data_IF_396810166852
#
_entry.id   IF_396810166852
#
_cell.length_a   1.000
_cell.length_b   1.000
_cell.length_c   1.000
_cell.angle_alpha   90.00
_cell.angle_beta   90.00
_cell.angle_gamma   90.00
#
_symmetry.space_group_name_H-M   'P 1'
#
loop_
_entity.id
_entity.type
_entity.pdbx_description
1 polymer ?
#
# COMPACT_ATOMS: atom_id res chain seq x y z
N UNK A 1 8.18 -29.77 -36.38
CA UNK A 1 7.28 -28.54 -36.04
C UNK A 1 6.89 -28.80 -34.34
N UNK A 2 5.82 -29.85 -33.59
CA UNK A 2 5.83 -30.81 -32.61
C UNK A 2 6.74 -30.81 -31.45
N UNK A 3 8.27 -30.83 -32.06
CA UNK A 3 8.98 -30.90 -31.09
C UNK A 3 9.75 -29.53 -30.16
N UNK A 4 9.99 -28.58 -31.41
CA UNK A 4 9.81 -27.18 -30.69
C UNK A 4 8.81 -26.80 -30.04
N UNK A 5 7.39 -26.73 -30.13
CA UNK A 5 6.56 -26.60 -29.54
C UNK A 5 6.34 -27.22 -27.56
N UNK A 6 6.98 -28.41 -27.68
CA UNK A 6 7.26 -28.96 -26.73
C UNK A 6 8.33 -28.78 -25.85
N UNK A 7 9.57 -27.94 -26.54
CA UNK A 7 10.44 -27.38 -25.52
C UNK A 7 10.60 -26.17 -25.88
N UNK A 8 9.49 -25.49 -26.10
CA UNK A 8 9.24 -24.35 -25.76
C UNK A 8 8.25 -24.47 -24.82
N UNK A 9 7.29 -25.29 -24.51
CA UNK A 9 6.13 -25.58 -23.69
C UNK A 9 6.98 -25.85 -22.38
N UNK A 10 7.56 -26.74 -21.96
CA UNK A 10 8.58 -26.71 -21.19
C UNK A 10 9.93 -25.73 -20.25
N UNK A 11 10.05 -24.92 -21.44
CA UNK A 11 10.78 -23.79 -20.59
C UNK A 11 9.63 -22.83 -20.26
N UNK A 12 8.96 -22.87 -20.82
CA UNK A 12 7.85 -21.64 -20.23
C UNK A 12 6.91 -22.40 -18.95
N UNK A 13 6.76 -23.37 -18.69
CA UNK A 13 6.37 -23.89 -17.52
C UNK A 13 7.50 -24.05 -16.18
N UNK A 14 8.58 -24.05 -16.59
CA UNK A 14 10.03 -24.13 -16.10
C UNK A 14 9.91 -22.63 -15.15
N UNK A 15 10.14 -21.55 -16.10
CA UNK A 15 9.99 -20.57 -16.19
C UNK A 15 9.33 -19.81 -15.15
N UNK A 16 7.57 -20.76 -15.16
CA UNK A 16 6.11 -20.11 -14.36
C UNK A 16 6.82 -20.45 -12.77
N UNK A 17 7.12 -21.58 -12.90
CA UNK A 17 7.25 -22.87 -11.29
C UNK A 17 8.59 -21.89 -10.27
N UNK A 18 9.88 -21.79 -11.54
CA UNK A 18 10.71 -20.76 -10.81
C UNK A 18 10.47 -19.95 -9.94
N UNK A 19 9.77 -19.07 -10.63
CA UNK A 19 9.03 -17.72 -10.88
C UNK A 19 8.02 -17.80 -9.48
N UNK A 20 7.17 -18.51 -9.71
CA UNK A 20 6.09 -19.07 -7.96
C UNK A 20 7.21 -19.29 -7.05
N UNK A 21 8.20 -20.00 -7.39
CA UNK A 21 9.27 -20.54 -5.85
C UNK A 21 9.82 -19.01 -5.66
N UNK A 22 10.31 -17.91 -6.78
CA UNK A 22 10.67 -17.11 -6.37
C UNK A 22 10.43 -15.93 -5.45
N UNK A 23 9.44 -15.65 -6.28
CA UNK A 23 7.94 -14.87 -5.74
C UNK A 23 7.50 -14.95 -4.20
N UNK A 24 7.71 -16.24 -3.79
CA UNK A 24 7.75 -16.38 -2.22
C UNK A 24 9.04 -15.75 -1.09
N UNK A 25 10.08 -15.31 -1.96
CA UNK A 25 11.04 -14.98 -1.11
C UNK A 25 11.18 -13.28 -1.60
N UNK A 26 10.23 -12.86 -2.44
CA UNK A 26 10.82 -11.31 -2.41
C UNK A 26 9.33 -10.94 -2.11
N UNK A 27 9.39 -9.59 -0.90
CA UNK A 27 8.29 -9.16 -0.37
C UNK A 27 7.76 -7.10 -1.10
N UNK A 28 7.32 -7.02 -0.91
CA UNK A 28 6.70 -5.70 -1.81
C UNK A 28 6.11 -5.43 -0.49
N UNK A 29 5.98 -3.91 -0.45
CA UNK A 29 5.61 -3.10 0.55
C UNK A 29 4.26 -2.24 0.15
N UNK A 30 3.14 -2.97 0.45
CA UNK A 30 1.44 -2.41 0.25
C UNK A 30 1.83 -0.62 0.61
N UNK A 31 1.11 0.23 -0.91
CA UNK A 31 1.11 1.16 -0.61
C UNK A 31 -0.01 2.21 0.05
N UNK A 32 -0.13 3.44 0.90
CA UNK A 32 -1.71 3.64 1.03
C UNK A 32 -2.20 4.60 0.16
N UNK A 33 -3.69 3.72 0.08
CA UNK A 33 -4.52 3.98 -1.45
C UNK A 33 -4.95 5.05 -1.54
N UNK A 34 -5.52 6.20 -2.54
CA UNK A 34 -5.12 7.26 -2.48
C UNK A 34 -6.73 7.71 -1.73
N UNK A 35 -7.93 6.82 -1.76
CA UNK A 35 -9.27 6.92 -0.92
C UNK A 35 -8.67 6.94 0.49
N UNK A 36 -7.43 6.21 1.00
CA UNK A 36 -7.06 6.35 2.38
C UNK A 36 -7.89 7.78 3.50
N UNK A 37 -9.04 7.15 4.37
CA UNK A 37 -8.95 8.67 5.32
C UNK A 37 -7.68 9.22 6.23
N UNK A 38 -7.47 10.24 5.71
CA UNK A 38 -6.15 11.02 6.48
C UNK A 38 -6.76 11.95 7.55
N UNK A 39 -6.31 12.93 8.15
CA UNK A 39 -6.20 14.13 9.16
C UNK A 39 -5.53 14.90 8.72
N UNK A 40 -6.05 16.07 8.60
CA UNK A 40 -4.99 17.37 7.84
C UNK A 40 -5.47 18.48 8.93
N UNK A 41 -4.08 19.46 9.15
CA UNK A 41 -3.98 20.24 9.58
C UNK A 41 -3.94 21.63 8.74
N UNK A 42 -4.75 22.62 9.26
CA UNK A 42 -4.72 23.34 8.06
C UNK A 42 -3.82 24.49 8.37
N UNK A 43 -3.15 24.84 9.72
CA UNK A 43 -2.15 25.52 9.56
C UNK A 43 -0.52 25.33 9.58
N UNK A 44 -0.50 24.42 9.35
CA UNK A 44 1.19 23.77 8.58
C UNK A 44 1.04 23.45 7.76
N UNK A 45 -0.03 22.73 6.57
CA UNK A 45 -0.71 21.94 5.74
C UNK A 45 -0.10 20.79 5.39
N UNK A 46 -0.25 19.51 6.86
CA UNK A 46 0.06 18.12 6.81
C UNK A 46 -0.78 17.70 7.30
N UNK A 47 -0.44 16.45 6.22
CA UNK A 47 -1.95 15.36 6.90
C UNK A 47 -1.10 14.10 7.92
N UNK A 48 -1.89 13.56 8.39
CA UNK A 48 -1.44 12.79 9.63
C UNK A 48 -2.49 11.23 9.34
N UNK A 49 -1.78 10.42 9.83
CA UNK A 49 -2.81 9.25 9.99
C UNK A 49 -3.95 9.14 10.80
N UNK A 50 -4.73 8.89 10.99
CA UNK A 50 -5.95 8.44 11.96
C UNK A 50 -4.98 8.31 13.20
N UNK A 51 -4.09 7.57 13.11
CA UNK A 51 -3.60 7.08 14.68
C UNK A 51 -2.39 8.41 15.46
N UNK A 52 -2.43 9.01 14.90
CA UNK A 52 -1.52 10.25 14.96
C UNK A 52 -1.71 10.40 16.60
N UNK A 53 -0.61 11.23 17.00
CA UNK A 53 -0.39 11.69 18.55
C UNK A 53 -0.87 12.87 18.50
N UNK A 54 -1.17 13.10 20.06
CA UNK A 54 -2.46 14.29 20.28
C UNK A 54 -1.30 15.70 19.89
N UNK A 55 0.00 15.54 20.50
CA UNK A 55 0.92 16.64 19.94
C UNK A 55 1.29 16.79 18.21
N UNK A 56 0.72 16.33 17.54
CA UNK A 56 0.51 16.36 16.09
C UNK A 56 -0.06 17.46 15.89
N UNK A 57 -1.29 17.71 16.22
CA UNK A 57 -2.85 18.08 15.90
C UNK A 57 -2.80 19.12 17.20
N UNK A 58 -2.05 19.59 18.02
CA UNK A 58 -1.96 20.21 19.49
C UNK A 58 -1.80 21.80 19.19
N UNK A 59 -3.16 22.47 19.05
CA UNK A 59 -3.22 23.83 18.35
C UNK A 59 -3.44 24.59 17.33
N UNK A 60 -3.97 23.42 16.29
CA UNK A 60 -4.24 23.29 15.13
C UNK A 60 -5.62 22.24 15.16
N UNK A 61 -6.06 23.35 13.75
CA UNK A 61 -7.69 22.83 13.22
C UNK A 61 -7.27 21.37 12.79
N UNK A 62 -7.73 20.65 13.17
CA UNK A 62 -7.94 19.21 12.33
C UNK A 62 -8.99 19.59 11.52
N UNK A 63 -9.25 18.89 10.21
CA UNK A 63 -10.15 17.64 9.26
C UNK A 63 -10.00 16.90 8.76
N UNK A 64 -10.73 15.65 8.96
CA UNK A 64 -10.74 14.72 8.01
C UNK A 64 -10.89 15.02 6.31
N UNK A 65 -10.22 14.17 5.52
CA UNK A 65 -10.21 14.37 4.07
C UNK A 65 -9.63 13.04 3.42
N UNK A 66 -9.44 12.54 2.33
CA UNK A 66 -8.73 11.94 1.60
C UNK A 66 -7.26 11.98 1.55
N UNK A 67 -6.93 10.97 1.46
CA UNK A 67 -5.04 11.32 0.47
C UNK A 67 -5.13 12.06 -0.41
N UNK A 68 -5.90 11.72 -1.44
CA UNK A 68 -5.74 11.90 -2.95
C UNK A 68 -6.29 13.65 -2.72
N UNK A 69 -7.41 14.13 -2.20
CA UNK A 69 -7.36 15.60 -1.83
C UNK A 69 -6.62 16.12 -0.85
N UNK A 70 -5.66 16.02 -0.26
CA UNK A 70 -4.90 16.27 0.64
C UNK A 70 -3.68 16.47 0.06
N UNK A 71 -3.33 15.56 -1.19
CA UNK A 71 -2.38 15.45 -1.82
C UNK A 71 -2.32 16.68 -3.29
N UNK A 72 -3.80 16.48 -3.86
CA UNK A 72 -4.21 17.66 -4.80
C UNK A 72 -4.08 19.27 -4.21
N UNK A 73 -4.29 19.49 -2.53
CA UNK A 73 -4.76 20.56 -1.86
C UNK A 73 -3.02 21.06 -1.36
N UNK A 74 -2.45 20.28 -1.54
CA UNK A 74 -0.79 20.18 -0.88
C UNK A 74 -0.30 20.21 -0.14
N UNK A 75 -0.65 18.80 0.41
CA UNK A 75 -0.43 19.29 2.11
C UNK A 75 0.54 17.91 1.96
N UNK A 76 1.27 17.89 2.85
CA UNK A 76 2.79 17.55 2.87
C UNK A 76 2.28 16.26 4.62
N UNK A 77 3.10 14.68 4.01
CA UNK A 77 3.41 13.61 5.10
C UNK A 77 3.29 14.41 6.59
N UNK A 78 3.20 14.73 7.96
CA UNK A 78 3.47 14.71 9.14
C UNK A 78 4.87 14.03 8.73
N UNK A 79 5.78 15.04 9.54
CA UNK A 79 7.10 13.94 9.33
C UNK A 79 7.13 12.73 10.84
N UNK A 80 6.61 13.16 11.99
CA UNK A 80 5.96 12.19 13.15
C UNK A 80 5.56 10.67 12.88
N UNK A 81 4.44 11.19 12.55
CA UNK A 81 3.48 9.91 11.23
C UNK A 81 4.47 9.29 10.51
N UNK A 82 4.98 9.68 9.47
CA UNK A 82 5.78 9.61 8.89
C UNK A 82 7.05 8.48 9.51
N UNK A 83 7.58 8.84 10.44
CA UNK A 83 8.86 8.21 11.39
C UNK A 83 8.19 6.95 11.62
N UNK A 84 6.96 7.04 12.74
CA UNK A 84 6.30 6.13 13.35
C UNK A 84 5.66 4.81 12.35
N UNK A 85 5.84 5.26 10.86
CA UNK A 85 5.51 3.84 9.78
C UNK A 85 4.41 4.05 9.72
N UNK A 86 3.33 5.22 10.14
CA UNK A 86 1.65 5.35 10.20
C UNK A 86 1.11 5.27 8.79
N UNK A 87 2.05 5.59 7.49
CA UNK A 87 1.84 5.88 5.94
C UNK A 87 2.34 4.35 5.27
N UNK A 88 3.36 2.99 6.00
CA UNK A 88 3.22 2.43 5.39
C UNK A 88 2.46 1.10 5.44
N UNK A 89 2.22 0.28 4.56
CA UNK A 89 1.48 -0.74 4.18
C UNK A 89 1.87 -1.54 4.95
N UNK A 90 1.04 -3.61 4.79
CA UNK A 90 1.68 -4.53 5.15
C UNK A 90 2.47 -4.65 4.31
N UNK A 91 3.73 -5.44 4.59
CA UNK A 91 4.55 -6.33 3.70
C UNK A 91 3.94 -7.72 3.42
N UNK A 92 3.48 -7.60 2.33
CA UNK A 92 3.25 -8.81 1.46
C UNK A 92 4.53 -9.69 0.54
N UNK A 93 4.30 -11.30 0.41
CA UNK A 93 4.95 -11.44 -0.57
C UNK A 93 4.33 -10.75 -2.03
N UNK A 94 5.29 -10.96 -2.83
CA UNK A 94 5.02 -10.94 -4.24
C UNK A 94 3.95 -11.80 -4.84
N UNK A 95 4.21 -13.18 -4.29
CA UNK A 95 3.01 -13.58 -4.92
C UNK A 95 1.39 -13.42 -4.33
N UNK A 96 1.83 -13.23 -3.34
CA UNK A 96 0.38 -12.57 -2.56
C UNK A 96 -0.64 -10.91 -3.33
N UNK A 97 0.50 -10.54 -3.82
CA UNK A 97 0.65 -8.93 -4.17
C UNK A 97 -0.28 -8.98 -5.44
N UNK A 98 0.39 -10.53 -6.30
CA UNK A 98 -0.04 -10.74 -7.64
C UNK A 98 -1.54 -11.04 -7.55
N UNK A 99 -2.02 -12.08 -6.74
CA UNK A 99 -3.51 -12.86 -6.04
C UNK A 99 -3.92 -11.25 -5.79
N UNK A 100 -3.82 -10.41 -5.47
CA UNK A 100 -4.90 -9.47 -5.04
C UNK A 100 -5.25 -8.38 -6.24
N UNK A 101 -4.14 -8.24 -7.19
CA UNK A 101 -4.87 -7.82 -8.51
C UNK A 101 -5.60 -8.12 -9.75
N UNK A 102 -5.77 -9.91 -8.74
CA UNK A 102 -6.71 -10.33 -9.69
C UNK A 102 -8.02 -10.76 -8.89
N UNK A 103 -8.30 -10.56 -7.77
CA UNK A 103 -9.64 -10.16 -6.88
C UNK A 103 -9.39 -11.20 -5.73
N UNK A 104 -8.24 -11.81 -5.34
CA UNK A 104 -7.92 -12.51 -4.15
C UNK A 104 -8.10 -11.43 -3.13
N UNK A 105 -8.65 -11.99 -1.73
CA UNK A 105 -8.44 -11.42 -0.57
C UNK A 105 -7.04 -11.33 0.10
N UNK A 106 -6.42 -10.36 0.37
CA UNK A 106 -5.41 -10.81 0.87
C UNK A 106 -5.08 -9.96 1.94
N UNK A 107 -4.58 -10.04 3.39
CA UNK A 107 -4.45 -9.19 4.44
C UNK A 107 -3.66 -7.80 3.90
N UNK A 108 -4.90 -6.83 3.83
CA UNK A 108 -4.54 -5.76 3.40
C UNK A 108 -4.87 -4.84 4.69
N UNK A 109 -3.61 -3.68 4.97
CA UNK A 109 -3.86 -2.52 6.11
C UNK A 109 -4.82 -1.38 5.75
N UNK A 110 -5.51 -1.44 4.75
CA UNK A 110 -6.88 -0.90 4.38
C UNK A 110 -7.92 -1.23 3.65
N UNK A 111 -9.41 -1.25 4.08
CA UNK A 111 -10.29 -1.61 3.49
C UNK A 111 -10.36 -0.99 2.08
N UNK A 112 -11.69 -1.51 1.34
CA UNK A 112 -12.17 -0.80 0.27
C UNK A 112 -12.18 0.86 0.05
N UNK A 113 -12.63 1.22 1.22
CA UNK A 113 -13.10 2.22 1.67
C UNK A 113 -12.12 3.44 1.27
N UNK A 114 -10.78 3.03 2.21
CA UNK A 114 -9.34 3.07 2.46
C UNK A 114 -9.71 3.70 3.85
N UNK A 115 -10.94 3.47 4.74
CA UNK A 115 -10.09 2.68 6.22
C UNK A 115 -8.86 1.82 6.43
N UNK A 116 -8.55 2.75 7.88
CA UNK A 116 -7.27 1.42 7.98
C UNK A 116 -8.16 0.40 8.96
N UNK A 117 -7.26 -1.04 8.71
CA UNK A 117 -8.21 -2.24 9.37
C UNK A 117 -6.38 -2.55 10.05
N UNK A 118 -6.97 -3.17 11.46
CA UNK A 118 -5.66 -3.49 12.48
C UNK A 118 -5.16 -4.64 11.67
#
# INVERSE_FOLDING_TARGET
>A
MKKKYQIITVIVLSCLVIGFFLSIYITVEEKIPPNAVVVITLEDKRYHSIHFDYSCVAGKTAKTTTLEKALKDGYRPDPHCRELGYFRGNRVFLFHYLLSKIGFPVNSRWDKEGNWLW
#
